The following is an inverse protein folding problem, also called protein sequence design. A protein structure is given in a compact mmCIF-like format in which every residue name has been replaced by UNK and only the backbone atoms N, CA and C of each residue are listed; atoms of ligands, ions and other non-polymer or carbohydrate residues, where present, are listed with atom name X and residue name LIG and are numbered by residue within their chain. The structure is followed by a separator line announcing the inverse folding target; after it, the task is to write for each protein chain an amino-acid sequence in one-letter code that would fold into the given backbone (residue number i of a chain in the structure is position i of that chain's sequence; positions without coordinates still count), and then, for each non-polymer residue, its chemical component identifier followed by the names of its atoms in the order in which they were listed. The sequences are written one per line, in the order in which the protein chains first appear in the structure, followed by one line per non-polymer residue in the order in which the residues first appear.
data_IF_300954531566
#
_entry.id   IF_300954531566
#
_cell.length_a   1.000
_cell.length_b   1.000
_cell.length_c   1.000
_cell.angle_alpha   90.00
_cell.angle_beta   90.00
_cell.angle_gamma   90.00
#
_symmetry.space_group_name_H-M   'P 1'
#
loop_
_entity.id
_entity.type
_entity.pdbx_description
1 polymer ?
#
# COMPACT_ATOMS: atom_id res chain seq x y z
N UNK A 1 -0.18 23.37 -17.22
CA UNK A 1 -0.38 22.17 -16.20
C UNK A 1 0.50 21.19 -16.18
N UNK A 2 1.24 21.01 -15.30
CA UNK A 2 2.13 20.40 -14.43
C UNK A 2 1.08 19.31 -13.70
N UNK A 3 1.33 17.77 -13.65
CA UNK A 3 1.09 16.88 -13.15
C UNK A 3 0.78 17.11 -11.65
N UNK A 4 1.47 17.57 -10.95
CA UNK A 4 1.38 18.65 -9.38
C UNK A 4 0.31 19.28 -9.76
N UNK A 5 0.35 20.34 -10.67
CA UNK A 5 -0.68 20.92 -10.39
C UNK A 5 -2.04 20.72 -10.70
N UNK A 6 -2.21 19.50 -11.60
CA UNK A 6 -3.51 19.07 -11.98
C UNK A 6 -3.72 18.13 -10.36
N UNK A 7 -3.06 17.72 -10.03
CA UNK A 7 -3.41 16.67 -8.89
C UNK A 7 -3.61 17.67 -7.74
N UNK A 8 -3.08 18.97 -7.52
CA UNK A 8 -3.88 20.09 -6.47
C UNK A 8 -5.28 20.35 -6.96
N UNK A 9 -5.40 20.56 -8.13
CA UNK A 9 -7.10 21.11 -8.71
C UNK A 9 -7.68 20.18 -8.46
N UNK A 10 -7.52 19.03 -8.44
CA UNK A 10 -8.12 17.82 -8.20
C UNK A 10 -8.08 17.23 -6.37
N UNK A 11 -7.55 18.18 -5.97
CA UNK A 11 -7.70 17.65 -4.34
C UNK A 11 -7.03 16.35 -4.14
N UNK A 12 -6.08 15.95 -4.77
CA UNK A 12 -5.41 14.96 -4.59
C UNK A 12 -4.11 15.10 -3.67
N UNK A 13 -3.97 14.60 -2.53
CA UNK A 13 -2.86 14.53 -1.74
C UNK A 13 -1.34 13.45 -2.22
N UNK A 14 -0.94 13.97 -3.02
CA UNK A 14 0.36 13.60 -4.02
C UNK A 14 1.21 12.34 -3.34
N UNK A 15 1.53 13.36 -2.51
CA UNK A 15 2.67 12.62 -1.11
C UNK A 15 2.36 11.43 -0.61
N UNK A 16 0.82 11.90 -0.11
CA UNK A 16 0.03 10.82 0.56
C UNK A 16 -0.03 9.24 -0.61
N UNK A 17 -0.45 9.63 -1.57
CA UNK A 17 -0.58 8.69 -2.36
C UNK A 17 1.05 7.92 -3.10
N UNK A 18 1.98 8.59 -2.92
CA UNK A 18 3.10 8.12 -3.28
C UNK A 18 4.12 7.43 -2.27
N UNK A 19 3.64 7.68 -0.99
CA UNK A 19 3.69 7.00 0.12
C UNK A 19 3.25 5.59 0.51
N UNK A 20 1.89 5.33 0.19
CA UNK A 20 0.83 4.49 -0.42
C UNK A 20 1.69 3.80 -1.13
N UNK A 21 2.38 4.36 -2.31
CA UNK A 21 3.13 3.28 -3.46
C UNK A 21 3.89 2.86 -3.22
N UNK A 22 4.97 3.32 -2.46
CA UNK A 22 5.88 2.74 -1.44
C UNK A 22 5.91 1.54 -0.38
N UNK A 23 4.96 1.86 0.22
CA UNK A 23 4.83 0.90 0.98
C UNK A 23 3.95 -0.54 0.74
N UNK A 24 2.75 -0.26 -0.65
CA UNK A 24 2.55 -1.47 -1.44
C UNK A 24 3.39 -2.05 -2.06
N UNK A 25 4.33 -1.51 -2.79
CA UNK A 25 5.80 -2.12 -3.31
C UNK A 25 6.78 -2.68 -2.15
N UNK A 26 6.40 -2.46 -1.32
CA UNK A 26 7.26 -3.04 0.00
C UNK A 26 6.86 -4.70 0.37
N UNK A 27 5.47 -4.21 0.42
CA UNK A 27 4.60 -5.35 1.01
C UNK A 27 4.50 -6.69 -0.14
N UNK A 28 4.61 -6.62 -1.51
CA UNK A 28 5.20 -6.95 -2.69
C UNK A 28 5.72 -7.93 -2.52
N UNK A 29 7.13 -6.80 -2.19
CA UNK A 29 8.29 -7.68 -2.48
C UNK A 29 8.63 -8.84 -1.40
N UNK A 30 7.75 -7.91 0.26
CA UNK A 30 7.96 -8.86 1.10
C UNK A 30 7.06 -10.01 1.16
N UNK A 31 6.09 -10.26 0.33
CA UNK A 31 5.35 -11.30 -0.23
C UNK A 31 6.57 -12.25 -1.25
N UNK A 32 6.99 -11.70 -1.99
CA UNK A 32 7.69 -12.61 -3.06
C UNK A 32 9.22 -13.25 -2.33
N UNK A 33 9.74 -12.45 -1.50
CA UNK A 33 11.29 -12.79 -0.83
C UNK A 33 10.52 -14.06 0.22
N UNK A 34 8.92 -14.30 0.64
CA UNK A 34 8.57 -15.06 1.33
C UNK A 34 8.05 -16.15 0.42
N UNK A 35 8.58 -16.18 -0.66
CA UNK A 35 7.40 -17.16 -1.37
C UNK A 35 6.09 -17.35 -1.24
N UNK A 36 5.19 -16.65 -0.93
CA UNK A 36 4.00 -17.04 -0.66
C UNK A 36 2.92 -16.34 -1.46
N UNK A 37 2.08 -17.27 -2.42
CA UNK A 37 1.00 -16.65 -3.54
C UNK A 37 0.31 -15.43 -2.78
N UNK A 38 -0.20 -14.85 -3.65
CA UNK A 38 -1.39 -14.22 -3.07
C UNK A 38 -2.61 -14.58 -2.87
N UNK A 39 -2.91 -16.04 -3.11
CA UNK A 39 -4.33 -16.43 -2.63
C UNK A 39 -3.75 -17.06 -1.12
N UNK A 40 -2.33 -17.62 -0.98
CA UNK A 40 -1.84 -17.85 0.13
C UNK A 40 -1.76 -16.62 1.16
N UNK A 41 -1.13 -15.48 1.01
CA UNK A 41 -1.39 -14.21 2.01
C UNK A 41 -2.79 -13.71 1.92
N UNK A 42 -3.87 -13.71 1.17
CA UNK A 42 -5.42 -13.53 1.36
C UNK A 42 -6.03 -14.20 2.39
N UNK A 43 -5.83 -16.05 2.09
CA UNK A 43 -6.31 -16.81 3.41
C UNK A 43 -5.74 -16.38 4.45
N UNK A 44 -4.61 -16.10 4.61
CA UNK A 44 -3.96 -15.25 5.77
C UNK A 44 -4.77 -14.38 6.69
N UNK A 45 -5.00 -13.22 5.68
CA UNK A 45 -5.77 -11.93 6.34
C UNK A 45 -7.09 -12.28 6.13
N UNK A 46 -8.03 -13.33 5.52
CA UNK A 46 -9.37 -13.46 5.54
C UNK A 46 -9.86 -12.45 4.09
N UNK A 47 -9.58 -12.13 3.31
CA UNK A 47 -9.64 -11.66 2.41
C UNK A 47 -9.61 -12.21 1.29
N UNK A 48 -10.20 -11.73 0.02
CA UNK A 48 -10.13 -12.38 -1.39
C UNK A 48 -9.02 -12.19 -2.18
N UNK A 49 -8.38 -13.27 -2.91
CA UNK A 49 -7.33 -13.24 -3.45
C UNK A 49 -6.91 -11.76 -4.79
N UNK A 50 -8.41 -11.56 -5.29
CA UNK A 50 -8.76 -10.21 -6.14
C UNK A 50 -7.84 -8.65 -5.43
N UNK A 51 -8.49 -8.95 -4.17
CA UNK A 51 -7.77 -7.79 -2.89
C UNK A 51 -6.55 -7.65 -2.97
N UNK A 52 -5.97 -8.72 -2.64
CA UNK A 52 -4.17 -8.64 -2.21
C UNK A 52 -3.87 -8.35 -3.99
N UNK A 53 -4.76 -8.51 -4.89
CA UNK A 53 -4.37 -8.75 -6.34
C UNK A 53 -4.33 -7.33 -6.47
N UNK A 54 -5.76 -5.99 -6.30
CA UNK A 54 -5.52 -5.28 -6.27
C UNK A 54 -4.52 -4.01 -5.74
N UNK A 55 -4.17 -4.31 -4.82
CA UNK A 55 -3.76 -3.79 -3.45
C UNK A 55 -2.28 -3.89 -4.58
N UNK A 56 -1.70 -4.71 -5.17
CA UNK A 56 -0.55 -5.17 -5.42
C UNK A 56 -0.29 -4.26 -7.05
N UNK A 57 -1.11 -4.26 -7.94
CA UNK A 57 -1.64 -3.26 -8.75
C UNK A 57 -1.39 -1.97 -8.77
N UNK A 58 -1.70 -1.35 -7.50
CA UNK A 58 -1.76 -0.66 -7.14
C UNK A 58 -3.11 0.39 -7.79
N UNK A 59 -4.08 -0.47 -8.59
CA UNK A 59 -5.27 0.42 -9.51
C UNK A 59 -6.07 0.36 -8.48
N UNK A 60 -7.09 1.04 -8.14
CA UNK A 60 -8.14 1.61 -7.22
C UNK A 60 -8.24 1.21 -5.68
N UNK A 61 -6.99 1.99 -5.24
CA UNK A 61 -6.26 1.66 -4.22
C UNK A 61 -6.79 3.02 -3.36
N UNK A 62 -7.39 3.64 -3.93
CA UNK A 62 -7.43 5.07 -3.24
C UNK A 62 -8.76 5.04 -1.67
N UNK A 63 -9.27 3.40 -1.81
CA UNK A 63 -10.05 3.77 -0.69
C UNK A 63 -9.14 2.42 0.68
N UNK A 64 -8.13 1.96 0.01
CA UNK A 64 -7.00 0.90 0.59
C UNK A 64 -6.20 2.08 2.09
N UNK A 65 -6.45 1.95 3.08
CA UNK A 65 -5.84 2.64 4.80
C UNK A 65 -4.53 2.50 4.87
N UNK A 66 -3.96 3.01 4.97
CA UNK A 66 -2.63 2.44 5.87
C UNK A 66 -2.74 1.15 7.16
N UNK A 67 -3.47 1.52 7.68
CA UNK A 67 -4.07 0.44 8.59
C UNK A 67 -3.63 -0.85 8.18
N UNK A 68 -4.47 -1.11 6.57
CA UNK A 68 -4.55 -2.20 6.34
C UNK A 68 -3.72 -2.77 5.33
N UNK A 69 -2.35 -1.70 4.74
CA UNK A 69 -0.95 -1.62 4.93
C UNK A 69 0.14 -2.23 5.75
N UNK A 70 -0.24 -1.83 6.77
CA UNK A 70 0.09 -2.24 7.97
C UNK A 70 -0.12 -3.44 8.67
N UNK A 71 -1.41 -3.77 8.51
CA UNK A 71 -1.90 -4.67 8.63
C UNK A 71 -1.13 -5.64 8.32
N UNK A 72 -0.95 -5.88 6.94
CA UNK A 72 -0.09 -6.66 5.77
C UNK A 72 0.87 -7.10 6.42
N UNK A 73 1.88 -5.77 6.53
CA UNK A 73 3.16 -6.09 6.70
C UNK A 73 3.63 -6.97 8.29
N UNK A 74 2.61 -7.07 8.91
CA UNK A 74 2.67 -7.70 10.20
C UNK A 74 2.41 -8.91 9.94
N UNK A 75 1.68 -8.99 9.36
CA UNK A 75 1.12 -10.71 8.88
C UNK A 75 2.34 -11.44 7.96
N UNK A 76 3.04 -10.28 7.04
CA UNK A 76 4.55 -10.72 6.41
C UNK A 76 5.47 -10.57 7.23
N UNK A 77 5.55 -10.44 8.77
CA UNK A 77 6.13 -10.73 9.80
C UNK A 77 6.82 -9.41 10.14
N UNK A 78 6.89 -8.19 9.69
CA UNK A 78 7.65 -6.72 9.59
C UNK A 78 7.18 -6.06 10.90
N UNK A 79 7.84 -5.83 11.70
CA UNK A 79 7.59 -4.42 12.76
C UNK A 79 8.07 -3.25 11.74
N UNK A 80 7.43 -2.16 12.19
CA UNK A 80 7.44 -0.66 11.49
C UNK A 80 7.46 -0.03 12.29
N UNK A 81 8.37 1.16 12.45
CA UNK A 81 7.81 2.45 13.10
C UNK A 81 7.36 3.28 12.21
N UNK A 82 6.37 4.51 12.68
CA UNK A 82 5.68 5.86 12.24
C UNK A 82 6.31 6.77 12.41
N UNK A 83 6.70 7.48 11.40
CA UNK A 83 7.95 8.90 11.98
C UNK A 83 6.76 10.00 11.27
N UNK A 84 6.61 11.04 12.07
CA UNK A 84 6.23 12.49 11.42
C UNK A 84 7.06 13.46 11.04
N UNK A 85 7.04 13.62 9.99
CA UNK A 85 8.00 14.91 9.60
C UNK A 85 6.44 16.12 9.34
N UNK A 86 7.71 17.31 9.66
CA UNK A 86 7.03 18.67 9.38
C UNK A 86 6.72 18.74 8.14
N UNK A 87 5.79 19.50 7.74
CA UNK A 87 5.07 20.11 6.07
C UNK A 87 6.52 21.25 5.61
N UNK A 88 6.97 21.44 4.93
CA UNK A 88 7.85 22.49 4.69
C UNK A 88 7.02 23.00 3.74
#
# INVERSE_FOLDING_TARGET
MSVDELAKSLGVDVDEAREKHRLIELIKKARKNKHISQAALAKKLGVTQGRIAQIESRIGTTKVTFEILFGILRHLGYEYRIVAKRAG
#
